data_IF_883283024789
#
_entry.id   IF_883283024789
#
_cell.length_a   1.000
_cell.length_b   1.000
_cell.length_c   1.000
_cell.angle_alpha   90.00
_cell.angle_beta   90.00
_cell.angle_gamma   90.00
#
_symmetry.space_group_name_H-M   'P 1'
#
loop_
_entity.id
_entity.type
_entity.pdbx_description
1 polymer ?
#
# COMPACT_ATOMS: atom_id res chain seq x y z
N UNK A 1 -40.32 56.67 56.31
CA UNK A 1 -40.00 55.23 55.78
C UNK A 1 -39.68 55.86 54.10
N UNK A 2 -38.63 56.65 54.00
CA UNK A 2 -38.28 57.18 52.81
C UNK A 2 -36.65 57.58 52.53
N UNK A 3 -35.65 56.75 53.00
CA UNK A 3 -34.39 56.59 53.36
C UNK A 3 -34.04 54.96 52.97
N UNK A 4 -34.56 54.00 52.94
CA UNK A 4 -34.20 52.66 52.13
C UNK A 4 -33.48 52.32 50.67
N UNK A 5 -34.62 53.22 49.68
CA UNK A 5 -34.75 52.75 47.88
C UNK A 5 -33.57 53.57 47.26
N UNK A 6 -32.83 54.62 48.00
CA UNK A 6 -31.58 55.11 47.34
C UNK A 6 -30.26 54.34 47.51
N UNK A 7 -30.07 53.29 48.44
CA UNK A 7 -28.70 52.67 48.22
C UNK A 7 -28.74 51.07 47.90
N UNK A 8 -30.25 50.92 47.76
CA UNK A 8 -30.12 49.48 46.92
C UNK A 8 -29.84 49.98 45.18
N UNK A 9 -30.26 50.37 44.56
CA UNK A 9 -30.31 50.94 43.08
C UNK A 9 -28.40 51.06 43.03
N UNK A 10 -27.75 51.83 43.87
CA UNK A 10 -26.27 51.91 43.56
C UNK A 10 -25.33 50.90 43.41
N UNK A 11 -25.57 49.90 44.58
CA UNK A 11 -25.63 49.03 44.72
C UNK A 11 -25.20 47.77 43.53
N UNK A 12 -26.45 47.90 42.82
CA UNK A 12 -26.68 46.67 41.80
C UNK A 12 -25.71 47.05 40.73
N UNK A 13 -25.82 48.78 40.18
CA UNK A 13 -25.17 49.24 38.92
C UNK A 13 -23.38 48.78 38.77
N UNK A 14 -22.86 49.06 40.40
CA UNK A 14 -21.76 48.56 40.60
C UNK A 14 -21.64 47.40 40.50
N UNK A 15 -22.19 46.14 40.41
CA UNK A 15 -22.08 44.80 40.62
C UNK A 15 -21.80 44.34 39.08
N UNK A 16 -22.94 45.24 38.61
CA UNK A 16 -23.33 44.73 37.05
C UNK A 16 -21.91 45.82 35.67
N UNK A 17 -21.81 46.35 36.15
CA UNK A 17 -20.55 47.20 35.70
C UNK A 17 -18.94 46.51 35.50
N UNK A 18 -18.57 46.23 36.85
CA UNK A 18 -17.45 45.13 37.21
C UNK A 18 -17.65 43.58 36.33
N UNK A 19 -19.09 43.41 36.08
CA UNK A 19 -18.85 42.12 35.64
C UNK A 19 -19.04 42.01 34.15
N UNK A 20 -19.18 43.32 33.30
CA UNK A 20 -18.78 43.65 31.90
C UNK A 20 -17.89 43.81 32.21
N UNK A 21 -17.14 44.23 32.83
CA UNK A 21 -15.61 44.88 32.95
C UNK A 21 -14.66 43.61 32.94
N UNK A 22 -14.85 42.55 33.85
CA UNK A 22 -13.70 41.14 33.67
C UNK A 22 -14.84 40.28 32.93
N UNK A 23 -15.60 40.22 32.27
CA UNK A 23 -16.00 39.54 30.94
C UNK A 23 -15.63 40.34 29.26
N UNK A 24 -14.98 41.35 29.80
CA UNK A 24 -14.48 42.48 28.64
C UNK A 24 -13.04 41.99 28.89
N UNK A 25 -12.74 42.04 29.91
CA UNK A 25 -10.91 41.43 30.34
C UNK A 25 -10.82 40.20 29.77
N UNK A 26 -11.77 39.40 30.12
CA UNK A 26 -11.46 38.05 29.76
C UNK A 26 -11.74 37.56 28.57
N UNK A 27 -12.28 38.25 27.95
CA UNK A 27 -12.82 38.08 25.88
C UNK A 27 -11.00 38.73 25.47
N UNK A 28 -10.65 39.81 26.04
CA UNK A 28 -9.79 40.50 24.86
C UNK A 28 -8.15 39.84 25.72
N UNK A 29 -8.04 38.76 26.57
CA UNK A 29 -7.37 37.95 26.91
C UNK A 29 -7.29 36.63 26.26
N UNK A 30 -8.58 36.11 25.93
CA UNK A 30 -9.04 34.73 24.83
C UNK A 30 -8.28 35.71 23.55
N UNK A 31 -9.24 36.68 22.78
CA UNK A 31 -8.58 36.78 21.96
C UNK A 31 -7.60 37.36 21.62
N UNK A 32 -5.95 38.03 22.67
CA UNK A 32 -5.59 37.56 22.51
C UNK A 32 -4.48 36.82 22.03
N UNK A 33 -4.73 35.79 23.37
CA UNK A 33 -3.68 34.33 23.09
C UNK A 33 -4.41 33.60 21.64
N UNK A 34 -5.57 33.44 21.01
CA UNK A 34 -5.96 33.03 19.88
C UNK A 34 -5.10 34.06 18.70
N UNK A 35 -5.11 35.18 18.90
CA UNK A 35 -4.25 35.82 17.72
C UNK A 35 -2.87 35.86 17.73
N UNK A 36 -1.82 35.27 19.09
CA UNK A 36 -0.75 34.81 19.11
C UNK A 36 -0.87 33.40 18.80
N UNK A 37 -1.94 32.93 18.79
CA UNK A 37 -1.64 31.42 18.05
C UNK A 37 -1.37 31.32 16.74
N UNK A 38 -2.20 32.13 16.46
CA UNK A 38 -2.59 32.14 14.68
C UNK A 38 -1.28 33.03 13.99
N UNK A 39 -1.00 33.88 14.66
CA UNK A 39 0.66 33.94 14.34
C UNK A 39 1.69 33.11 14.57
N UNK A 40 1.79 32.09 15.46
CA UNK A 40 2.62 31.49 15.56
C UNK A 40 2.36 30.72 14.41
N UNK A 41 1.63 29.81 14.07
CA UNK A 41 0.97 29.34 13.10
C UNK A 41 1.50 29.59 11.89
N UNK A 42 1.08 30.45 11.83
CA UNK A 42 1.21 31.36 10.08
C UNK A 42 2.76 31.40 9.89
N UNK A 43 3.55 31.73 10.95
CA UNK A 43 5.22 32.05 10.99
C UNK A 43 5.96 30.74 10.68
N UNK A 44 5.24 29.35 11.18
CA UNK A 44 5.53 27.99 10.94
C UNK A 44 5.15 27.08 9.57
N UNK A 45 4.06 28.14 8.86
CA UNK A 45 3.81 27.78 7.54
C UNK A 45 4.43 28.10 6.64
N UNK A 46 4.71 29.73 6.56
CA UNK A 46 5.45 30.38 5.99
C UNK A 46 7.30 29.43 6.41
N UNK A 47 7.36 29.89 7.42
CA UNK A 47 8.73 29.01 7.48
C UNK A 47 8.67 27.42 6.75
N UNK A 48 7.74 27.19 6.54
CA UNK A 48 7.82 25.55 5.80
C UNK A 48 8.03 25.90 4.24
N UNK A 49 7.03 26.66 3.98
CA UNK A 49 7.46 27.04 2.92
C UNK A 49 8.01 28.15 2.32
N UNK A 50 8.98 28.59 2.61
CA UNK A 50 10.46 29.18 2.77
C UNK A 50 11.71 28.00 2.07
N UNK A 51 11.55 26.86 3.19
CA UNK A 51 12.07 25.77 3.23
C UNK A 51 11.82 24.78 2.30
N UNK A 52 10.80 24.88 1.54
CA UNK A 52 10.52 23.92 0.58
C UNK A 52 9.90 24.76 -0.96
N UNK A 53 10.85 25.57 -1.44
CA UNK A 53 10.54 26.18 -2.43
C UNK A 53 11.09 25.30 -4.00
N UNK A 54 10.28 24.51 -3.75
CA UNK A 54 10.55 23.43 -5.42
C UNK A 54 10.48 24.27 -6.29
N UNK A 55 12.03 24.55 -6.90
CA UNK A 55 12.39 25.19 -8.11
C UNK A 55 12.03 24.41 -9.68
N UNK A 56 10.79 25.16 -9.97
CA UNK A 56 9.99 25.05 -11.06
C UNK A 56 11.05 24.63 -12.54
N UNK A 57 11.36 23.89 -13.05
CA UNK A 57 11.85 23.96 -13.84
C UNK A 57 11.86 22.75 -15.22
N UNK A 58 11.02 23.12 -16.40
CA UNK A 58 11.15 23.53 -17.21
C UNK A 58 10.81 21.73 -18.33
N UNK A 59 9.40 21.26 -18.43
CA UNK A 59 9.43 20.11 -19.16
C UNK A 59 9.95 20.04 -20.24
N UNK A 60 10.49 20.88 -21.33
CA UNK A 60 10.68 21.04 -22.13
C UNK A 60 11.85 19.82 -22.44
N UNK A 61 12.38 19.46 -21.43
CA UNK A 61 13.90 18.22 -21.57
C UNK A 61 13.36 17.04 -21.91
N UNK A 62 12.39 16.62 -21.15
CA UNK A 62 11.47 15.21 -21.34
C UNK A 62 11.04 14.91 -22.71
N UNK A 63 10.09 16.09 -23.40
CA UNK A 63 9.63 16.18 -24.80
C UNK A 63 10.69 15.00 -25.74
N UNK A 64 11.81 15.06 -25.90
CA UNK A 64 12.25 14.31 -26.79
C UNK A 64 12.30 12.95 -27.02
N UNK A 65 11.76 11.93 -25.11
CA UNK A 65 12.10 10.98 -25.06
C UNK A 65 10.32 10.19 -25.32
N UNK A 66 9.14 11.30 -24.70
CA UNK A 66 7.96 10.92 -25.26
C UNK A 66 7.38 11.18 -26.13
N UNK A 67 8.34 11.76 -26.52
CA UNK A 67 7.85 11.61 -28.42
C UNK A 67 8.32 11.44 -29.49
N UNK A 68 8.78 10.26 -28.97
CA UNK A 68 9.29 8.92 -29.96
C UNK A 68 7.94 7.78 -30.59
N UNK A 69 7.32 8.06 -31.22
CA UNK A 69 5.78 7.18 -31.56
C UNK A 69 6.34 5.83 -31.67
N UNK A 70 5.86 5.45 -30.09
CA UNK A 70 5.71 4.02 -29.58
C UNK A 70 4.87 3.16 -30.58
N UNK A 71 5.25 2.77 -31.98
CA UNK A 71 4.59 2.24 -32.99
C UNK A 71 4.24 0.36 -31.88
N UNK A 72 3.25 0.33 -31.84
CA UNK A 72 2.27 -0.82 -31.23
C UNK A 72 2.28 -1.72 -31.85
N UNK A 73 3.43 -2.58 -32.70
CA UNK A 73 3.04 -3.19 -33.70
C UNK A 73 4.27 -3.90 -34.18
N UNK A 74 5.16 -5.15 -33.50
CA UNK A 74 6.11 -5.83 -33.47
C UNK A 74 6.48 -6.69 -32.57
N UNK A 75 6.30 -7.08 -31.47
CA UNK A 75 5.73 -8.18 -30.34
C UNK A 75 5.02 -9.23 -30.64
N UNK A 76 4.64 -9.89 -31.89
CA UNK A 76 4.25 -10.88 -31.91
C UNK A 76 4.86 -12.04 -32.83
N UNK A 77 6.24 -11.70 -32.47
CA UNK A 77 7.19 -13.15 -33.37
C UNK A 77 8.72 -13.22 -32.53
N UNK A 78 8.63 -13.55 -31.25
CA UNK A 78 9.59 -14.48 -30.69
C UNK A 78 8.82 -15.83 -30.03
N UNK A 79 8.77 -16.12 -30.95
CA UNK A 79 8.28 -17.79 -30.39
C UNK A 79 10.17 -18.56 -29.59
N UNK A 80 10.36 -19.35 -29.18
CA UNK A 80 11.45 -19.55 -28.69
C UNK A 80 12.30 -18.99 -27.68
N UNK A 81 12.60 -19.51 -26.71
CA UNK A 81 13.10 -21.24 -26.25
C UNK A 81 13.09 -21.29 -24.43
N UNK A 82 12.22 -22.31 -24.06
CA UNK A 82 12.45 -22.70 -22.48
C UNK A 82 13.71 -23.04 -22.46
N UNK A 83 14.60 -22.74 -21.64
CA UNK A 83 15.96 -23.24 -21.71
C UNK A 83 15.18 -24.63 -20.88
N UNK A 84 16.50 -25.96 -21.10
CA UNK A 84 15.87 -26.56 -20.13
C UNK A 84 16.52 -26.43 -18.55
N UNK A 85 15.38 -26.73 -17.82
CA UNK A 85 15.85 -26.71 -16.08
C UNK A 85 16.38 -28.08 -16.43
N UNK A 86 18.18 -27.57 -15.64
CA UNK A 86 19.16 -28.88 -15.31
C UNK A 86 18.14 -30.39 -14.31
N UNK A 87 19.40 -31.51 -14.81
CA UNK A 87 18.40 -32.77 -13.92
C UNK A 87 18.53 -32.30 -12.59
N UNK A 88 19.41 -32.05 -11.99
CA UNK A 88 19.47 -31.79 -10.11
C UNK A 88 17.89 -30.98 -9.73
N UNK A 89 17.45 -30.08 -10.58
CA UNK A 89 16.08 -29.37 -10.55
C UNK A 89 14.70 -30.13 -10.19
N UNK A 90 14.80 -31.55 -10.96
CA UNK A 90 13.73 -32.23 -11.36
C UNK A 90 13.30 -33.06 -10.36
N UNK A 91 14.36 -33.25 -9.48
CA UNK A 91 14.32 -34.28 -8.27
C UNK A 91 13.55 -33.35 -6.86
N UNK A 92 13.31 -32.48 -6.72
CA UNK A 92 12.68 -31.37 -5.94
C UNK A 92 11.17 -31.18 -6.19
N UNK A 93 10.81 -30.71 -7.00
CA UNK A 93 9.64 -30.62 -7.74
C UNK A 93 8.44 -31.86 -7.89
N UNK A 94 8.77 -33.14 -7.02
CA UNK A 94 8.00 -34.36 -7.20
C UNK A 94 7.04 -34.09 -6.22
N UNK A 95 7.59 -33.93 -4.47
CA UNK A 95 7.09 -33.45 -3.50
C UNK A 95 5.29 -33.52 -3.54
N UNK A 96 4.78 -34.22 -3.15
CA UNK A 96 3.21 -34.01 -2.98
C UNK A 96 2.41 -32.55 -2.60
N UNK A 97 3.13 -31.60 -1.60
CA UNK A 97 3.05 -30.16 -1.44
C UNK A 97 3.10 -29.54 -2.92
N UNK A 98 4.12 -29.80 -3.58
CA UNK A 98 4.39 -28.44 -4.87
C UNK A 98 3.10 -29.13 -5.89
N UNK A 99 3.11 -30.70 -5.61
CA UNK A 99 1.83 -31.17 -6.86
C UNK A 99 0.48 -30.44 -6.69
N UNK A 100 -0.03 -30.40 -4.57
CA UNK A 100 -1.12 -29.18 -4.92
C UNK A 100 -1.16 -27.98 -5.12
N UNK A 101 0.15 -27.09 -4.81
CA UNK A 101 0.49 -26.02 -5.38
C UNK A 101 0.54 -25.65 -7.30
N UNK A 102 0.80 -26.53 -7.29
CA UNK A 102 1.00 -26.92 -8.98
C UNK A 102 -1.05 -26.90 -9.93
N UNK A 103 -1.57 -27.76 -9.12
CA UNK A 103 -3.05 -27.90 -9.04
C UNK A 103 -3.89 -26.80 -9.06
N UNK A 104 -3.62 -25.96 -7.94
CA UNK A 104 -4.05 -24.54 -7.90
C UNK A 104 -3.82 -23.55 -8.89
N UNK A 105 -2.19 -23.23 -9.16
CA UNK A 105 -1.87 -22.27 -10.10
C UNK A 105 -2.80 -23.09 -11.34
N UNK A 106 -2.72 -23.89 -11.95
CA UNK A 106 -3.22 -24.49 -13.28
C UNK A 106 -5.05 -24.49 -13.15
N UNK A 107 -5.77 -24.43 -12.14
CA UNK A 107 -6.66 -24.23 -11.80
C UNK A 107 -7.20 -23.01 -12.02
N UNK A 108 -6.57 -21.77 -11.84
CA UNK A 108 -6.54 -20.26 -11.79
C UNK A 108 -6.10 -20.11 -13.34
N UNK A 109 -5.62 -20.76 -13.91
CA UNK A 109 -4.93 -20.36 -15.54
C UNK A 109 -6.37 -21.18 -15.79
N UNK A 110 -6.31 -22.18 -15.97
CA UNK A 110 -8.07 -23.19 -16.99
C UNK A 110 -8.90 -21.92 -16.65
N UNK A 111 -9.11 -21.42 -15.15
CA UNK A 111 -10.66 -20.78 -15.14
C UNK A 111 -10.55 -19.32 -16.00
N UNK A 112 -9.33 -18.86 -15.70
CA UNK A 112 -9.08 -17.71 -16.63
C UNK A 112 -9.35 -17.59 -18.36
N UNK A 113 -9.16 -19.09 -18.62
CA UNK A 113 -9.35 -19.25 -20.14
C UNK A 113 -10.94 -19.60 -20.38
N UNK A 114 -11.35 -19.72 -19.55
CA UNK A 114 -12.83 -19.80 -20.07
C UNK A 114 -13.90 -18.60 -20.06
N UNK A 115 -13.18 -17.20 -19.85
CA UNK A 115 -13.44 -16.11 -19.71
C UNK A 115 -12.70 -15.01 -20.53
N UNK A 116 -13.75 -14.04 -21.49
CA UNK A 116 -12.77 -13.30 -22.19
C UNK A 116 -12.82 -11.57 -21.48
N UNK A 117 -11.76 -11.84 -20.87
CA UNK A 117 -11.38 -10.73 -20.13
C UNK A 117 -11.58 -9.28 -20.64
N UNK A 118 -11.01 -9.36 -22.06
CA UNK A 118 -11.08 -7.92 -22.84
C UNK A 118 -12.36 -7.42 -22.78
N UNK A 119 -13.45 -8.67 -23.15
CA UNK A 119 -15.13 -7.97 -23.27
C UNK A 119 -15.42 -7.87 -21.99
N UNK A 120 -14.71 -8.38 -20.90
CA UNK A 120 -14.96 -7.87 -19.63
C UNK A 120 -14.95 -6.73 -19.18
N UNK A 121 -13.54 -6.05 -19.55
CA UNK A 121 -13.01 -4.57 -19.72
C UNK A 121 -13.81 -3.97 -20.28
N UNK A 122 -14.54 -4.20 -21.66
CA UNK A 122 -15.11 -3.66 -22.27
C UNK A 122 -16.91 -3.56 -22.22
N UNK A 123 -16.97 -4.04 -20.64
CA UNK A 123 -18.33 -4.02 -20.40
C UNK A 123 -19.47 -5.07 -21.11
N UNK A 124 -18.90 -5.67 -21.82
CA UNK A 124 -19.70 -6.53 -22.58
C UNK A 124 -21.00 -7.49 -21.98
N UNK A 125 -22.08 -6.96 -21.33
CA UNK A 125 -23.13 -7.91 -20.92
C UNK A 125 -23.17 -9.24 -21.18
N UNK A 126 -23.13 -9.77 -22.13
CA UNK A 126 -22.61 -11.30 -22.89
C UNK A 126 -21.91 -11.92 -21.23
N UNK A 127 -20.71 -11.67 -21.67
CA UNK A 127 -19.41 -12.03 -20.98
C UNK A 127 -19.83 -11.85 -19.83
N UNK A 128 -20.15 -10.93 -18.76
CA UNK A 128 -20.72 -10.44 -17.72
C UNK A 128 -21.55 -11.72 -17.26
N UNK A 129 -22.69 -11.72 -17.84
CA UNK A 129 -23.60 -12.93 -17.74
C UNK A 129 -23.58 -14.21 -17.21
N UNK A 130 -21.78 -14.46 -18.07
CA UNK A 130 -21.63 -15.47 -18.06
C UNK A 130 -20.73 -15.81 -16.81
N UNK A 131 -20.23 -15.00 -16.37
CA UNK A 131 -19.28 -14.71 -15.14
C UNK A 131 -20.47 -15.20 -13.96
N UNK A 132 -21.55 -14.20 -14.12
CA UNK A 132 -22.49 -14.32 -13.51
C UNK A 132 -23.01 -15.53 -12.89
N UNK A 133 -23.06 -16.37 -14.08
CA UNK A 133 -24.05 -17.33 -13.84
C UNK A 133 -22.51 -18.67 -13.49
N UNK A 134 -21.67 -18.42 -13.86
CA UNK A 134 -20.41 -19.60 -13.69
C UNK A 134 -20.37 -19.08 -12.05
N UNK A 135 -20.24 -18.08 -11.70
CA UNK A 135 -20.41 -17.39 -10.41
C UNK A 135 -21.20 -18.43 -9.12
N UNK A 136 -22.44 -18.07 -9.68
CA UNK A 136 -23.56 -18.87 -9.04
C UNK A 136 -23.82 -20.06 -8.80
N UNK A 137 -23.45 -20.80 -9.89
CA UNK A 137 -23.31 -22.30 -10.17
C UNK A 137 -22.06 -22.69 -9.20
N UNK A 138 -20.63 -22.23 -8.67
CA UNK A 138 -19.30 -22.12 -8.56
C UNK A 138 -19.12 -21.58 -7.09
N UNK A 139 -19.66 -21.29 -6.29
CA UNK A 139 -19.38 -20.13 -5.01
C UNK A 139 -18.93 -20.82 -3.94
N UNK A 140 -18.70 -21.92 -4.10
CA UNK A 140 -17.65 -22.76 -2.56
C UNK A 140 -16.67 -23.66 -3.64
N UNK A 141 -16.63 -23.47 -4.95
CA UNK A 141 -15.42 -24.49 -5.52
C UNK A 141 -14.35 -23.94 -5.58
N UNK A 142 -14.37 -22.82 -5.68
CA UNK A 142 -13.15 -22.04 -5.94
C UNK A 142 -11.71 -22.69 -4.66
N UNK A 143 -10.47 -22.82 -5.65
CA UNK A 143 -9.81 -23.39 -4.87
C UNK A 143 -8.87 -22.37 -4.09
N UNK A 144 -8.19 -22.24 -2.71
CA UNK A 144 -7.50 -21.49 -1.99
C UNK A 144 -6.34 -21.80 -1.20
N UNK A 145 -5.83 -20.92 -1.30
CA UNK A 145 -4.37 -21.29 -0.62
C UNK A 145 -4.54 -20.43 0.89
N UNK A 146 -5.19 -21.73 2.15
CA UNK A 146 -5.15 -21.51 3.39
C UNK A 146 -3.71 -20.89 3.91
N UNK A 147 -3.93 -20.45 5.13
CA UNK A 147 -2.87 -19.80 5.86
C UNK A 147 -1.69 -20.74 6.45
N UNK A 148 -2.38 -22.21 6.84
CA UNK A 148 -1.49 -23.04 7.18
C UNK A 148 -0.64 -23.91 6.29
N UNK A 149 -1.09 -24.24 5.15
CA UNK A 149 -0.29 -24.74 4.13
C UNK A 149 0.67 -23.68 3.66
N UNK A 150 0.52 -22.64 3.27
CA UNK A 150 1.62 -21.75 2.99
C UNK A 150 2.83 -22.05 3.06
N UNK A 151 3.42 -22.32 4.25
CA UNK A 151 5.04 -22.11 5.20
C UNK A 151 5.38 -23.61 4.14
N UNK A 152 4.53 -24.84 4.37
CA UNK A 152 4.90 -25.94 3.50
C UNK A 152 5.20 -25.80 2.22
N UNK A 153 4.55 -24.38 1.48
CA UNK A 153 4.33 -24.29 0.02
C UNK A 153 5.91 -23.84 -0.32
N UNK A 154 6.50 -22.61 0.73
CA UNK A 154 7.36 -21.48 0.35
C UNK A 154 8.85 -22.18 1.23
N UNK A 155 8.42 -23.25 1.55
CA UNK A 155 9.72 -24.26 1.82
C UNK A 155 10.91 -24.42 1.16
N UNK A 156 10.33 -24.52 -0.09
CA UNK A 156 11.70 -24.36 -1.19
C UNK A 156 11.53 -23.41 -2.32
N UNK A 157 11.70 -22.05 -2.13
CA UNK A 157 11.72 -20.96 -2.96
C UNK A 157 11.88 -20.79 -4.33
N UNK A 158 12.51 -21.21 -4.19
CA UNK A 158 12.85 -21.82 -6.12
C UNK A 158 11.70 -22.46 -6.78
N UNK A 159 11.01 -23.49 -6.19
CA UNK A 159 10.00 -24.05 -6.52
C UNK A 159 8.63 -23.58 -6.46
N UNK A 160 8.45 -22.62 -5.55
CA UNK A 160 7.07 -21.70 -5.43
C UNK A 160 7.27 -20.54 -6.27
N UNK A 161 8.37 -20.06 -6.35
CA UNK A 161 8.82 -18.82 -7.41
C UNK A 161 8.29 -19.54 -8.64
N UNK A 162 8.60 -20.79 -9.31
CA UNK A 162 8.74 -21.09 -10.68
C UNK A 162 7.23 -21.77 -10.72
N UNK A 163 6.41 -22.75 -9.40
CA UNK A 163 5.34 -23.09 -10.00
C UNK A 163 4.12 -21.50 -9.96
N UNK A 164 4.40 -20.33 -9.36
CA UNK A 164 3.80 -19.30 -9.02
C UNK A 164 4.07 -18.45 -10.21
N UNK A 165 4.62 -18.54 -11.33
CA UNK A 165 5.10 -17.83 -12.47
C UNK A 165 4.98 -16.27 -11.48
N UNK A 166 6.52 -16.14 -10.42
CA UNK A 166 6.61 -14.74 -10.09
C UNK A 166 7.99 -14.46 -11.35
N UNK A 167 7.53 -13.13 -11.84
CA UNK A 167 8.27 -12.42 -12.26
C UNK A 167 9.96 -12.34 -12.04
N UNK A 168 10.78 -12.59 -12.61
CA UNK A 168 12.38 -12.66 -12.68
C UNK A 168 13.60 -11.67 -13.47
N UNK A 169 12.49 -10.99 -14.40
CA UNK A 169 13.23 -9.99 -15.01
C UNK A 169 12.74 -9.01 -14.93
N UNK A 170 13.51 -7.42 -15.44
CA UNK A 170 13.72 -6.21 -14.96
C UNK A 170 12.32 -5.42 -15.66
N UNK A 171 11.66 -6.27 -16.83
CA UNK A 171 10.66 -5.94 -17.58
C UNK A 171 11.54 -4.80 -18.34
N UNK A 172 10.81 -4.00 -19.16
CA UNK A 172 11.47 -2.51 -19.89
C UNK A 172 12.62 -2.17 -19.14
N UNK A 173 13.35 -1.46 -19.98
CA UNK A 173 14.21 -0.22 -19.58
C UNK A 173 14.30 0.37 -18.40
N UNK A 174 13.10 1.42 -19.28
CA UNK A 174 12.48 2.21 -17.75
C UNK A 174 11.93 2.02 -16.51
N UNK A 175 10.88 0.63 -16.67
CA UNK A 175 11.03 -0.13 -15.46
C UNK A 175 12.23 -0.26 -14.82
N UNK A 176 13.32 -1.13 -15.42
CA UNK A 176 14.59 -1.17 -15.09
C UNK A 176 15.15 0.37 -13.68
N UNK A 177 15.08 1.01 -14.66
CA UNK A 177 15.81 2.42 -13.91
C UNK A 177 14.77 3.01 -13.13
N UNK A 178 13.53 2.88 -12.60
CA UNK A 178 12.64 3.74 -11.77
C UNK A 178 12.36 2.22 -10.99
N UNK A 179 13.59 1.85 -9.99
CA UNK A 179 13.17 0.85 -8.94
C UNK A 179 12.04 1.99 -7.58
N UNK A 180 10.61 1.20 -7.91
CA UNK A 180 9.93 1.47 -6.73
C UNK A 180 9.53 1.33 -5.34
N UNK A 181 8.85 1.44 -4.31
CA UNK A 181 9.24 1.01 -3.02
C UNK A 181 7.66 0.76 -2.85
N UNK A 182 7.07 -0.66 -1.75
CA UNK A 182 5.48 -0.18 -1.69
C UNK A 182 5.86 -1.01 -0.02
N UNK A 183 4.06 -0.35 0.03
CA UNK A 183 4.01 -0.70 1.33
C UNK A 183 2.77 -1.47 1.33
N UNK A 184 2.13 -2.75 2.23
CA UNK A 184 1.57 -3.65 2.02
C UNK A 184 0.67 -3.62 3.79
N UNK A 185 -0.25 -3.58 4.04
CA UNK A 185 -1.50 -3.91 5.08
C UNK A 185 -2.01 -5.04 4.72
N UNK A 186 -1.33 -5.70 5.74
CA UNK A 186 -2.00 -7.22 6.22
C UNK A 186 -2.88 -7.42 7.26
N UNK A 187 -3.87 -7.87 7.32
CA UNK A 187 -4.94 -8.32 8.82
C UNK A 187 -5.32 -10.40 8.30
N UNK A 188 -5.87 -10.75 7.35
CA UNK A 188 -6.89 -11.56 6.91
C UNK A 188 -6.43 -12.52 6.33
N UNK A 189 -6.13 -12.63 4.65
CA UNK A 189 -6.27 -14.01 3.79
C UNK A 189 -4.68 -13.80 2.85
N UNK A 190 -3.97 -15.16 3.24
CA UNK A 190 -2.36 -15.21 2.79
C UNK A 190 -2.35 -15.24 1.23
N UNK A 191 -4.24 -15.43 0.52
CA UNK A 191 -3.83 -16.11 -0.71
C UNK A 191 -3.60 -14.59 -1.58
N UNK A 192 -4.90 -13.81 -0.45
CA UNK A 192 -5.17 -12.67 -1.06
C UNK A 192 -3.72 -11.80 -1.27
N UNK A 193 -2.80 -11.77 0.03
CA UNK A 193 -1.01 -10.91 -0.12
C UNK A 193 -0.39 -11.68 -0.90
N UNK A 194 -0.29 -13.18 -0.95
CA UNK A 194 0.81 -13.98 -2.15
C UNK A 194 -0.34 -13.41 -3.31
N UNK A 195 -1.11 -13.11 -4.24
CA UNK A 195 -2.10 -12.85 -5.49
C UNK A 195 -1.48 -11.10 -5.55
N UNK A 196 -1.83 -10.74 -4.70
CA UNK A 196 -1.11 -9.04 -5.06
C UNK A 196 0.03 -8.93 -4.78
N UNK A 197 0.77 -9.67 -4.16
CA UNK A 197 2.63 -9.48 -4.13
C UNK A 197 2.62 -10.05 -5.89
N UNK A 198 2.59 -11.34 -5.63
CA UNK A 198 2.68 -11.76 -7.54
C UNK A 198 2.22 -10.58 -8.39
N UNK A 199 1.67 -10.20 -8.59
CA UNK A 199 1.13 -8.82 -9.17
C UNK A 199 2.00 -7.91 -9.44
N UNK A 200 2.17 -7.33 -8.50
CA UNK A 200 3.55 -5.86 -8.02
C UNK A 200 4.81 -5.97 -8.00
N UNK A 201 5.34 -7.58 -7.78
CA UNK A 201 6.44 -7.90 -7.36
C UNK A 201 7.44 -7.77 -9.04
N UNK A 202 8.55 -6.92 -8.79
CA UNK A 202 10.04 -6.76 -9.49
C UNK A 202 11.03 -6.75 -9.12
N UNK A 203 12.10 -7.37 -9.40
CA UNK A 203 13.56 -7.59 -8.91
C UNK A 203 13.66 -6.72 -8.00
N UNK A 204 13.87 -5.59 -8.87
CA UNK A 204 13.95 -4.24 -8.87
C UNK A 204 12.90 -3.67 -7.22
N UNK A 205 12.39 -3.84 -7.07
CA UNK A 205 11.12 -2.79 -6.31
C UNK A 205 11.56 -3.28 -4.77
N UNK A 206 11.27 -2.60 -3.75
CA UNK A 206 11.78 -2.66 -2.68
C UNK A 206 10.27 -2.78 -1.89
N UNK A 207 9.63 -3.82 -1.28
CA UNK A 207 8.42 -4.10 -0.79
C UNK A 207 8.24 -4.55 0.97
N UNK A 208 7.51 -3.40 1.33
CA UNK A 208 6.87 -3.96 3.16
C UNK A 208 6.00 -4.34 3.68
N UNK A 209 6.03 -5.51 4.02
CA UNK A 209 4.64 -5.67 4.13
C UNK A 209 4.22 -6.15 5.85
N UNK A 210 3.28 -4.89 6.17
CA UNK A 210 3.08 -4.94 7.54
C UNK A 210 1.68 -6.00 7.91
N UNK A 211 1.85 -6.71 8.92
CA UNK A 211 0.63 -7.54 9.14
C UNK A 211 0.48 -6.80 10.66
N UNK A 212 -0.95 -6.89 11.01
CA UNK A 212 -1.38 -5.98 11.71
C UNK A 212 -1.06 -7.29 12.83
N UNK A 213 -0.70 -6.87 14.40
CA UNK A 213 -0.51 -7.44 15.31
C UNK A 213 -1.80 -8.63 15.47
N UNK A 214 -2.90 -7.80 15.24
CA UNK A 214 -4.14 -8.37 15.37
C UNK A 214 -4.66 -9.69 14.76
N UNK A 215 -3.47 -9.86 13.77
CA UNK A 215 -3.99 -10.99 12.43
C UNK A 215 -3.96 -12.34 13.66
N UNK A 216 -4.45 -13.98 12.97
CA UNK A 216 -3.73 -14.91 13.53
C UNK A 216 -2.50 -14.92 13.60
N UNK A 217 -1.51 -16.10 14.23
CA UNK A 217 -0.37 -16.34 13.86
C UNK A 217 0.12 -17.23 13.05
N UNK A 218 -0.95 -18.26 12.34
CA UNK A 218 -0.89 -19.09 11.04
C UNK A 218 -0.66 -17.82 9.71
N UNK A 219 -1.78 -16.62 9.70
CA UNK A 219 -0.56 -15.33 8.72
C UNK A 219 0.35 -15.14 9.03
N UNK A 220 0.61 -14.95 10.09
CA UNK A 220 1.71 -13.58 10.48
C UNK A 220 3.22 -14.63 10.56
N UNK A 221 3.08 -16.43 9.89
CA UNK A 221 3.93 -17.37 9.81
C UNK A 221 3.83 -17.41 8.07
N UNK A 222 2.58 -17.28 7.67
CA UNK A 222 2.57 -17.93 6.23
C UNK A 222 3.46 -16.50 5.25
N UNK A 223 3.15 -15.40 5.81
CA UNK A 223 3.37 -13.82 5.63
C UNK A 223 4.81 -13.97 5.41
N UNK A 224 5.87 -14.23 6.59
CA UNK A 224 6.88 -14.09 7.15
C UNK A 224 7.82 -15.59 6.11
N UNK A 225 7.17 -16.92 5.80
CA UNK A 225 7.84 -17.46 5.05
C UNK A 225 7.42 -17.09 3.51
N UNK A 226 6.70 -16.37 3.27
CA UNK A 226 6.54 -16.03 1.73
C UNK A 226 7.38 -14.81 1.61
N UNK A 227 7.72 -14.15 2.41
CA UNK A 227 8.60 -12.98 2.57
C UNK A 227 9.97 -13.36 2.50
N UNK A 228 10.53 -14.82 3.11
CA UNK A 228 11.82 -14.81 3.16
C UNK A 228 12.57 -15.42 1.85
N UNK A 229 11.36 -15.65 1.24
CA UNK A 229 11.79 -15.82 -0.57
C UNK A 229 12.10 -15.04 -1.86
N UNK A 230 12.10 -13.72 -1.17
CA UNK A 230 12.47 -12.69 -1.50
C UNK A 230 13.58 -11.69 -0.98
N UNK A 231 14.48 -11.25 -1.70
CA UNK A 231 15.65 -10.45 -1.12
C UNK A 231 15.24 -8.98 -0.70
N UNK A 232 14.52 -8.61 -1.73
CA UNK A 232 14.02 -7.23 -1.47
C UNK A 232 12.18 -7.65 -0.85
N UNK A 233 11.85 -8.52 -0.77
CA UNK A 233 10.76 -8.11 0.50
C UNK A 233 11.09 -8.55 1.81
N UNK A 234 10.49 -7.43 2.97
CA UNK A 234 10.69 -7.19 4.37
C UNK A 234 9.51 -7.49 5.11
N UNK A 235 9.13 -7.56 5.84
CA UNK A 235 8.96 -7.35 7.06
C UNK A 235 8.93 -5.83 7.48
N UNK A 236 7.74 -5.32 8.53
CA UNK A 236 7.30 -4.01 9.35
C UNK A 236 8.15 -5.11 10.55
N UNK A 237 9.33 -3.95 10.92
CA UNK A 237 10.36 -4.31 11.55
C UNK A 237 9.31 -3.94 13.44
N UNK A 238 8.37 -3.39 13.61
CA UNK A 238 7.45 -3.04 14.43
C UNK A 238 6.17 -3.51 14.60
N UNK A 239 5.70 -4.78 15.17
CA UNK A 239 3.93 -4.83 14.77
C UNK A 239 3.07 -3.82 15.16
N UNK A 240 2.29 -3.51 14.59
CA UNK A 240 1.27 -2.70 15.30
C UNK A 240 -0.34 -3.11 15.04
N UNK A 241 -1.38 -3.46 16.35
CA UNK A 241 -2.29 -3.35 16.09
C UNK A 241 -3.37 -2.46 15.24
N UNK A 242 -3.84 -2.44 14.13
CA UNK A 242 -4.31 -1.66 13.54
C UNK A 242 -6.29 -1.32 13.82
N UNK A 243 -6.45 -0.16 14.48
CA UNK A 243 -7.62 -0.13 14.87
C UNK A 243 -8.54 0.36 13.37
N UNK A 244 -9.32 0.47 12.88
CA UNK A 244 -10.53 1.61 11.84
C UNK A 244 -10.03 2.48 12.24
N UNK A 245 -10.42 3.36 11.33
CA UNK A 245 -10.25 4.87 11.48
C UNK A 245 -9.77 5.47 12.45
N UNK A 246 -8.29 5.15 12.82
CA UNK A 246 -7.26 5.16 13.67
C UNK A 246 -6.14 5.69 13.26
N UNK A 247 -4.87 6.15 13.78
CA UNK A 247 -3.56 6.85 13.66
C UNK A 247 -2.96 5.70 13.39
N UNK A 248 -3.04 4.20 13.89
CA UNK A 248 -2.67 3.43 14.18
C UNK A 248 -2.03 2.72 13.00
N UNK A 249 -3.12 3.02 11.65
CA UNK A 249 -2.91 2.73 10.38
C UNK A 249 -1.71 3.33 9.18
N UNK A 250 -1.96 5.26 10.04
CA UNK A 250 -0.61 5.38 9.70
C UNK A 250 0.84 5.30 9.80
N UNK A 251 0.38 4.87 11.34
CA UNK A 251 1.89 4.44 12.06
C UNK A 251 2.17 3.12 11.07
N UNK A 252 1.68 1.88 11.09
CA UNK A 252 1.64 0.88 10.08
C UNK A 252 2.63 1.31 8.89
N UNK A 253 2.16 2.07 8.06
CA UNK A 253 2.54 2.96 6.78
C UNK A 253 3.58 3.63 7.23
N UNK A 254 4.05 4.11 8.48
CA UNK A 254 5.39 4.83 8.22
C UNK A 254 6.10 3.92 9.11
N UNK A 255 6.01 2.77 9.45
CA UNK A 255 6.91 2.01 10.24
C UNK A 255 7.63 1.46 8.88
N UNK A 256 6.53 0.94 7.98
CA UNK A 256 7.60 0.29 6.55
C UNK A 256 8.11 1.45 6.04
N UNK A 257 7.61 2.60 5.71
CA UNK A 257 8.46 3.20 4.79
C UNK A 257 10.14 3.63 6.01
N UNK A 258 9.99 3.77 7.08
CA UNK A 258 11.53 3.62 7.79
C UNK A 258 12.35 2.51 7.78
N UNK A 259 11.61 1.12 7.49
CA UNK A 259 12.32 0.04 6.88
C UNK A 259 12.58 0.19 5.92
N UNK A 260 12.02 0.40 4.84
CA UNK A 260 12.86 0.69 3.65
C UNK A 260 13.57 1.95 3.39
N UNK A 261 13.54 2.61 3.90
CA UNK A 261 14.47 3.66 3.73
C UNK A 261 16.04 3.38 4.65
N UNK A 262 16.02 2.41 5.63
CA UNK A 262 17.03 1.79 6.33
C UNK A 262 17.88 0.69 5.06
N UNK A 263 16.55 -0.30 4.22
CA UNK A 263 17.31 -1.34 3.72
C UNK A 263 17.72 -0.77 2.43
N UNK A 264 17.42 -0.09 1.76
CA UNK A 264 17.21 0.13 0.00
C UNK A 264 17.32 1.76 0.12
N UNK A 265 18.34 2.40 -0.48
CA UNK A 265 18.75 3.74 -0.52
C UNK A 265 18.54 3.65 -2.26
N UNK A 266 18.41 3.00 -3.35
CA UNK A 266 18.13 2.69 -4.51
C UNK A 266 16.85 3.51 -5.29
N UNK A 267 15.89 2.96 -4.45
CA UNK A 267 14.54 3.41 -5.02
C UNK A 267 14.24 5.40 -4.52
N UNK A 268 15.25 5.79 -3.53
CA UNK A 268 15.73 7.42 -3.47
C UNK A 268 16.17 7.84 -4.75
N UNK A 269 16.73 7.41 -5.65
CA UNK A 269 17.26 7.77 -6.48
C UNK A 269 16.22 7.67 -7.69
N UNK A 270 15.35 7.31 -8.18
CA UNK A 270 14.46 7.26 -8.41
C UNK A 270 13.66 9.27 -8.50
N UNK A 271 13.49 9.96 -7.02
CA UNK A 271 13.11 10.98 -6.95
C UNK A 271 14.03 12.12 -6.57
N UNK A 272 15.53 11.53 -6.68
CA UNK A 272 16.61 12.43 -6.66
C UNK A 272 17.15 12.73 -8.73
N UNK A 273 16.40 12.32 -9.56
CA UNK A 273 16.31 12.49 -10.87
C UNK A 273 15.22 13.04 -11.25
N UNK A 274 14.61 13.95 -10.13
CA UNK A 274 13.07 14.94 -10.74
C UNK A 274 13.39 15.75 -9.87
#
# INVERSE_FOLDING_TARGET
MMLCGWVQEQITMKFRIHTKLINRGLTLLLLSLVLVATLFILQLFLYHEKHNSISTHNINTIWPYLNTNYDRAEDLKSGDSLRPATLSQHHKFSDLKYNQLKMYHSKGLTLRRQFDCQQLFENSSSEQNKVVEFHTQNQNTYPVIANDIATAFTSDCEAFKTIRQYRTDRGSFIEGEFPLAYVILVHKDFEHVERLLRTIYMPQHSICIHVDDKAPDSLKEAVASLASCFTNVILASKPQGIVYAHVSRLLADVICMSDLLKKDKSWRTGLQHL
#
